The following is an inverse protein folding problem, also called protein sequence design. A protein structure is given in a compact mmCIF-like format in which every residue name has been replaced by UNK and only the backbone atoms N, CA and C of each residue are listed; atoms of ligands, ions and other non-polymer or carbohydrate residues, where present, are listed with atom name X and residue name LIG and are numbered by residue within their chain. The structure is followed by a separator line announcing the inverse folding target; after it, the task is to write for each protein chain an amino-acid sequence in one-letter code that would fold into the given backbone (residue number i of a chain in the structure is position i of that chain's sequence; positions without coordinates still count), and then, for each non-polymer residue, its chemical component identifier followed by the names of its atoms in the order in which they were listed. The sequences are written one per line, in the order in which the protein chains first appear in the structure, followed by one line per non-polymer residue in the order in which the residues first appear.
data_IF_990190635943
#
_entry.id   IF_990190635943
#
_cell.length_a   1.000
_cell.length_b   1.000
_cell.length_c   1.000
_cell.angle_alpha   90.00
_cell.angle_beta   90.00
_cell.angle_gamma   90.00
#
_symmetry.space_group_name_H-M   'P 1'
#
loop_
_entity.id
_entity.type
_entity.pdbx_description
1 polymer ?
#
# COMPACT_ATOMS: atom_id res chain seq x y z
N UNK A 1 -17.69 10.02 14.83
CA UNK A 1 -17.63 8.61 14.53
C UNK A 1 -17.39 8.40 13.09
N UNK A 2 -18.38 8.78 12.06
CA UNK A 2 -18.07 8.84 10.48
C UNK A 2 -16.70 9.48 9.77
N UNK A 3 -16.10 10.19 10.56
CA UNK A 3 -14.93 11.28 10.62
C UNK A 3 -13.75 10.46 10.02
N UNK A 4 -13.30 9.35 11.34
CA UNK A 4 -12.32 8.84 11.62
C UNK A 4 -11.84 7.82 10.34
N UNK A 5 -12.51 7.49 9.76
CA UNK A 5 -12.71 6.25 8.59
C UNK A 5 -11.35 7.27 7.31
N UNK A 6 -11.36 7.97 7.26
CA UNK A 6 -10.71 8.95 6.09
C UNK A 6 -9.48 9.11 6.15
N UNK A 7 -8.94 8.88 7.60
CA UNK A 7 -7.56 9.10 7.88
C UNK A 7 -6.90 8.31 7.14
N UNK A 8 -6.86 6.89 7.21
CA UNK A 8 -6.30 5.35 7.80
C UNK A 8 -5.90 5.34 5.76
N UNK A 9 -6.66 5.95 5.25
CA UNK A 9 -6.06 6.19 3.83
C UNK A 9 -5.09 6.98 3.47
N UNK A 10 -4.65 8.06 3.99
CA UNK A 10 -3.55 9.51 3.32
C UNK A 10 -2.01 8.60 4.04
N UNK A 11 -2.18 7.31 4.52
CA UNK A 11 -0.78 6.79 4.34
C UNK A 11 0.12 6.28 3.44
N UNK A 12 -0.46 6.63 2.13
CA UNK A 12 0.01 5.96 0.62
C UNK A 12 0.23 7.61 0.18
N UNK A 13 0.75 8.09 0.65
CA UNK A 13 1.43 9.40 -0.06
C UNK A 13 1.61 9.25 -2.02
N UNK A 14 1.04 9.71 -2.78
CA UNK A 14 1.10 9.22 -4.18
C UNK A 14 2.51 10.05 -4.47
N UNK A 15 3.13 9.10 -5.04
CA UNK A 15 4.18 9.07 -5.63
C UNK A 15 3.89 9.41 -7.29
N UNK A 16 3.61 10.40 -8.04
CA UNK A 16 3.65 10.52 -9.14
C UNK A 16 5.37 10.24 -9.94
N UNK A 17 5.70 9.55 -10.74
CA UNK A 17 6.88 9.12 -10.93
C UNK A 17 6.55 9.05 -12.53
N UNK A 18 6.75 10.21 -13.14
CA UNK A 18 6.90 10.38 -15.03
C UNK A 18 8.20 9.98 -15.04
N UNK A 19 8.46 9.04 -15.44
CA UNK A 19 9.67 8.75 -16.17
C UNK A 19 10.12 7.70 -16.93
N UNK A 20 10.44 8.21 -18.61
CA UNK A 20 10.54 7.68 -19.37
C UNK A 20 11.96 6.89 -19.90
N UNK A 21 11.69 5.82 -19.94
CA UNK A 21 13.65 4.84 -20.26
C UNK A 21 12.48 3.53 -20.48
N UNK A 22 13.12 2.84 -21.72
CA UNK A 22 12.96 1.42 -21.94
C UNK A 22 14.12 0.63 -21.22
N UNK A 23 14.41 -0.18 -20.85
CA UNK A 23 15.28 -1.49 -20.45
C UNK A 23 15.00 -3.00 -20.55
N UNK A 24 15.78 -3.42 -20.80
CA UNK A 24 15.39 -5.39 -21.14
C UNK A 24 15.34 -5.90 -19.78
N UNK A 25 14.56 -6.90 -19.51
CA UNK A 25 14.23 -7.79 -18.70
C UNK A 25 15.40 -8.37 -18.13
N UNK A 26 15.70 -8.35 -16.46
CA UNK A 26 16.56 -8.73 -15.88
C UNK A 26 15.99 -9.41 -14.70
N UNK A 27 14.48 -9.58 -14.70
CA UNK A 27 13.94 -10.16 -13.29
C UNK A 27 14.53 -11.60 -13.28
N UNK A 28 15.14 -12.63 -13.73
CA UNK A 28 15.52 -13.25 -13.25
C UNK A 28 16.82 -13.35 -11.77
N UNK A 29 17.24 -12.60 -11.45
CA UNK A 29 18.02 -12.29 -10.63
C UNK A 29 17.49 -12.23 -9.20
N UNK A 30 16.49 -12.04 -9.17
CA UNK A 30 15.53 -11.27 -7.53
C UNK A 30 14.92 -12.61 -6.70
N UNK A 31 15.63 -12.52 -5.50
CA UNK A 31 14.53 -13.03 -4.66
C UNK A 31 12.96 -13.63 -5.20
N UNK A 32 12.44 -14.88 -5.28
CA UNK A 32 11.20 -14.52 -5.58
C UNK A 32 10.37 -14.86 -3.96
N UNK A 33 9.01 -14.06 -4.42
CA UNK A 33 8.00 -14.27 -3.64
C UNK A 33 7.41 -15.71 -3.92
N UNK A 34 7.03 -16.37 -2.65
CA UNK A 34 6.08 -17.30 -3.09
C UNK A 34 4.90 -17.41 -3.09
N UNK A 35 4.41 -17.84 -4.57
CA UNK A 35 3.21 -17.47 -5.63
C UNK A 35 1.91 -18.51 -4.42
N UNK A 36 1.12 -18.29 -3.99
CA UNK A 36 -0.01 -18.86 -3.25
C UNK A 36 -1.27 -19.81 -4.28
N UNK A 37 -1.23 -20.91 -3.62
CA UNK A 37 -2.09 -21.78 -4.68
C UNK A 37 -3.36 -21.32 -4.28
N UNK A 38 -3.77 -20.21 -5.37
CA UNK A 38 -5.35 -19.65 -5.02
C UNK A 38 -6.35 -20.64 -5.50
N UNK A 39 -5.89 -22.42 -6.69
CA UNK A 39 -6.96 -22.57 -7.51
C UNK A 39 -7.98 -23.37 -6.67
N UNK A 40 -7.99 -23.28 -5.23
CA UNK A 40 -8.66 -24.29 -4.49
C UNK A 40 -9.80 -22.84 -3.50
N UNK A 41 -9.28 -21.73 -3.70
CA UNK A 41 -10.17 -20.63 -2.57
C UNK A 41 -11.27 -20.17 -3.48
N UNK A 42 -12.25 -19.70 -2.83
CA UNK A 42 -13.50 -19.19 -2.93
C UNK A 42 -12.90 -17.48 -3.19
N UNK A 43 -13.10 -17.06 -4.20
CA UNK A 43 -12.75 -16.07 -4.41
C UNK A 43 -13.81 -15.11 -4.70
N UNK A 44 -13.81 -13.73 -4.34
CA UNK A 44 -14.73 -12.66 -5.00
C UNK A 44 -13.93 -11.17 -5.71
N UNK A 45 -14.76 -11.47 -6.64
CA UNK A 45 -14.68 -10.25 -7.55
C UNK A 45 -14.82 -8.72 -7.03
N UNK A 46 -13.89 -7.96 -7.13
CA UNK A 46 -14.84 -6.43 -7.02
C UNK A 46 -14.16 -6.00 -8.77
N UNK A 47 -14.38 -4.29 -8.62
CA UNK A 47 -14.31 -3.92 -9.77
C UNK A 47 -14.14 -2.19 -9.16
N UNK A 48 -12.98 -1.76 -9.66
CA UNK A 48 -13.04 -0.22 -8.75
C UNK A 48 -12.50 0.24 -10.13
N UNK A 49 -12.57 1.50 -10.72
CA UNK A 49 -11.95 2.40 -11.58
C UNK A 49 -12.30 1.62 -13.38
N UNK A 50 -10.93 1.54 -13.71
CA UNK A 50 -10.45 0.62 -15.15
C UNK A 50 -10.15 -0.92 -14.60
N UNK A 51 -9.91 -1.15 -12.95
CA UNK A 51 -9.54 -2.58 -12.90
C UNK A 51 -10.40 -3.64 -12.36
N UNK A 52 -9.99 -4.69 -12.41
CA UNK A 52 -10.48 -5.64 -11.30
C UNK A 52 -10.04 -6.52 -10.88
N UNK A 53 -10.31 -7.20 -9.43
CA UNK A 53 -9.54 -7.72 -7.90
C UNK A 53 -9.96 -8.48 -7.45
N UNK A 54 -9.48 -9.55 -7.50
CA UNK A 54 -10.17 -10.67 -6.62
C UNK A 54 -9.71 -10.80 -5.03
N UNK A 55 -10.36 -11.05 -4.62
CA UNK A 55 -9.89 -11.58 -2.79
C UNK A 55 -10.83 -12.81 -2.17
N UNK A 56 -10.13 -12.99 -1.11
CA UNK A 56 -11.24 -13.86 0.00
C UNK A 56 -12.15 -13.10 0.70
N UNK A 57 -13.39 -13.61 0.03
CA UNK A 57 -14.48 -12.73 0.80
C UNK A 57 -14.56 -13.61 2.22
N UNK A 58 -14.32 -14.39 2.49
CA UNK A 58 -14.30 -14.83 4.44
C UNK A 58 -13.77 -14.20 4.93
N UNK A 59 -12.40 -13.99 4.41
CA UNK A 59 -11.82 -13.00 5.44
C UNK A 59 -11.66 -11.02 4.95
N UNK A 60 -11.55 -10.82 3.75
CA UNK A 60 -11.91 -9.60 3.61
C UNK A 60 -13.75 -8.76 2.88
N UNK A 61 -13.13 -7.30 3.12
CA UNK A 61 -14.87 -7.01 3.15
C UNK A 61 -14.37 -5.38 2.07
N UNK A 62 -15.22 -5.41 1.22
CA UNK A 62 -14.98 -4.05 0.89
C UNK A 62 -15.66 -3.15 1.13
N UNK A 63 -15.68 -1.97 1.67
CA UNK A 63 -15.65 -0.30 2.04
C UNK A 63 -15.85 0.26 1.11
N UNK A 64 -16.99 0.72 -0.29
CA UNK A 64 -16.59 1.67 -1.11
C UNK A 64 -15.53 2.38 -2.01
N UNK A 65 -16.01 2.47 -2.63
CA UNK A 65 -14.79 3.00 -4.04
C UNK A 65 -14.34 4.70 -3.68
N UNK A 66 -13.47 4.98 -3.81
CA UNK A 66 -12.41 5.36 -4.27
C UNK A 66 -12.09 6.13 -5.84
N UNK A 67 -12.31 6.77 -6.55
CA UNK A 67 -11.31 6.61 -8.10
C UNK A 67 -10.11 6.66 -7.94
N UNK A 68 -9.87 5.17 -8.88
CA UNK A 68 -8.64 4.67 -9.11
C UNK A 68 -8.31 3.99 -7.74
N UNK A 69 -8.92 3.80 -6.89
CA UNK A 69 -8.20 2.99 -5.84
C UNK A 69 -9.47 1.88 -4.85
N UNK A 70 -8.97 0.90 -4.35
CA UNK A 70 -9.74 0.06 -4.08
C UNK A 70 -9.66 -0.22 -2.11
N UNK A 71 -10.12 -0.53 -1.34
CA UNK A 71 -9.89 -0.37 0.13
C UNK A 71 -10.59 -1.77 0.72
N UNK A 72 -9.78 -2.93 1.16
CA UNK A 72 -10.76 -3.48 2.04
C UNK A 72 -10.06 -3.68 3.30
N UNK A 73 -11.09 -4.49 4.01
CA UNK A 73 -10.84 -4.66 5.67
C UNK A 73 -11.06 -6.02 5.99
N UNK A 74 -10.46 -6.26 6.61
CA UNK A 74 -9.96 -7.55 7.35
C UNK A 74 -11.48 -7.56 8.30
N UNK A 75 -12.49 -8.51 7.80
CA UNK A 75 -13.72 -8.64 8.35
C UNK A 75 -13.81 -8.38 10.24
N UNK A 76 -12.91 -9.26 10.57
CA UNK A 76 -13.03 -9.44 12.33
C UNK A 76 -12.51 -7.90 12.83
N UNK A 77 -11.99 -7.15 11.95
CA UNK A 77 -11.16 -5.80 12.32
C UNK A 77 -11.86 -4.33 12.26
N UNK A 78 -13.37 -4.58 11.16
CA UNK A 78 -14.11 -3.69 11.05
C UNK A 78 -14.89 -3.32 12.23
N UNK A 79 -14.42 -1.68 12.11
CA UNK A 79 -15.41 -1.11 13.32
C UNK A 79 -14.75 -0.91 14.82
N UNK A 80 -12.85 -1.28 14.74
CA UNK A 80 -12.11 -1.38 15.70
C UNK A 80 -11.18 -0.33 15.44
N UNK A 81 -10.49 -0.06 16.91
CA UNK A 81 -9.61 1.29 16.60
C UNK A 81 -8.45 0.61 15.79
N UNK A 82 -8.16 -0.34 15.41
CA UNK A 82 -6.75 -0.85 15.18
C UNK A 82 -7.50 -1.89 13.38
N UNK A 83 -8.03 -1.22 12.79
CA UNK A 83 -8.51 -1.61 11.23
C UNK A 83 -7.54 -2.32 10.48
N UNK A 84 -7.32 -3.62 10.08
CA UNK A 84 -6.04 -4.14 9.20
C UNK A 84 -7.11 -3.86 7.84
N UNK A 85 -6.38 -3.46 6.73
CA UNK A 85 -6.67 -2.85 5.60
C UNK A 85 -5.64 -3.42 4.70
N UNK A 86 -6.36 -3.05 3.47
CA UNK A 86 -5.71 -3.40 2.13
C UNK A 86 -5.91 -1.99 1.41
N UNK A 87 -4.91 -1.45 0.48
CA UNK A 87 -5.65 -0.22 -0.02
C UNK A 87 -4.58 -0.49 -1.66
N UNK A 88 -5.55 -0.74 -2.62
CA UNK A 88 -5.13 -1.28 -3.71
C UNK A 88 -4.71 0.34 -5.12
N UNK A 89 -3.91 0.85 -5.79
CA UNK A 89 -4.25 2.09 -6.38
C UNK A 89 -3.16 2.03 -7.92
N UNK A 90 -3.74 2.44 -8.49
CA UNK A 90 -3.44 2.10 -9.92
C UNK A 90 -2.79 3.96 -9.90
N UNK A 91 -1.60 3.83 -9.96
CA UNK A 91 -0.75 5.09 -9.84
C UNK A 91 -0.47 5.74 -11.40
N UNK A 92 -0.88 5.46 -12.75
CA UNK A 92 -0.83 5.24 -14.23
C UNK A 92 0.24 4.64 -14.67
N UNK A 93 0.04 4.81 -16.03
CA UNK A 93 1.41 4.35 -17.02
C UNK A 93 2.66 4.04 -16.92
N UNK A 94 3.17 3.04 -16.76
CA UNK A 94 4.51 2.74 -16.55
C UNK A 94 5.28 1.64 -17.88
N UNK A 95 5.94 2.64 -18.56
CA UNK A 95 6.06 1.82 -19.86
C UNK A 95 7.71 1.18 -19.20
N UNK A 96 8.57 1.61 -18.32
CA UNK A 96 9.90 0.76 -17.76
C UNK A 96 9.62 0.25 -16.50
N UNK A 97 10.36 -1.53 -16.59
CA UNK A 97 10.69 -2.39 -15.41
C UNK A 97 10.53 -1.47 -14.11
N UNK A 98 10.46 -2.38 -13.13
CA UNK A 98 10.72 -1.56 -11.57
C UNK A 98 12.25 -2.32 -11.48
N UNK A 99 13.47 -1.31 -11.00
CA UNK A 99 14.89 -1.35 -10.70
C UNK A 99 14.74 -0.44 -9.95
N UNK A 100 16.42 -0.89 -9.52
CA UNK A 100 17.00 -0.11 -8.41
C UNK A 100 16.94 1.63 -8.03
N UNK A 101 16.80 2.39 -9.58
CA UNK A 101 16.73 3.58 -9.46
C UNK A 101 15.20 4.01 -9.03
N UNK A 102 14.38 3.22 -9.72
CA UNK A 102 12.73 3.56 -9.11
C UNK A 102 12.77 3.39 -7.27
N UNK A 103 13.37 2.47 -6.90
CA UNK A 103 13.55 1.62 -5.70
C UNK A 103 13.96 2.71 -4.83
N UNK A 104 15.06 3.61 -5.34
CA UNK A 104 15.99 4.45 -3.99
C UNK A 104 15.03 5.63 -4.51
N UNK A 105 14.03 6.10 -5.69
CA UNK A 105 13.60 7.87 -5.90
C UNK A 105 12.80 7.30 -5.07
N UNK A 106 11.75 5.86 -4.42
CA UNK A 106 11.15 5.92 -4.10
C UNK A 106 11.03 6.00 -2.62
N UNK A 107 12.37 5.65 -1.94
CA UNK A 107 13.06 5.77 -0.71
C UNK A 107 13.53 6.99 -0.49
N UNK A 108 14.26 7.86 -1.26
CA UNK A 108 14.27 9.40 -0.88
C UNK A 108 13.15 10.26 -0.74
N UNK A 109 11.82 9.77 -0.83
CA UNK A 109 10.47 10.54 -0.93
C UNK A 109 10.05 9.89 0.64
N UNK A 110 10.07 8.50 0.54
CA UNK A 110 9.60 8.42 1.59
C UNK A 110 10.26 8.97 3.06
N UNK A 111 11.50 9.16 3.33
CA UNK A 111 12.39 9.57 4.07
C UNK A 111 11.90 11.19 4.83
N UNK A 112 11.36 11.56 3.87
CA UNK A 112 10.53 13.08 3.82
C UNK A 112 9.78 12.68 5.03
N UNK A 113 8.73 11.61 5.48
CA UNK A 113 8.00 11.10 6.44
C UNK A 113 8.01 10.70 7.63
N UNK A 114 8.31 11.83 8.21
CA UNK A 114 9.22 11.64 9.81
C UNK A 114 8.20 10.28 10.05
N UNK A 115 6.77 10.00 10.49
CA UNK A 115 6.23 9.12 10.79
C UNK A 115 6.24 7.64 10.44
N UNK A 116 7.28 7.50 9.59
CA UNK A 116 7.41 6.34 8.55
C UNK A 116 8.91 5.65 8.34
N UNK A 117 9.32 4.59 8.94
CA UNK A 117 10.58 3.96 8.99
C UNK A 117 10.28 2.77 8.17
N UNK A 118 11.37 2.34 7.19
CA UNK A 118 11.36 1.72 6.29
C UNK A 118 12.22 0.57 6.97
N UNK A 119 11.72 -0.17 7.17
CA UNK A 119 12.42 -1.64 8.40
C UNK A 119 12.76 -2.25 7.08
N UNK A 120 12.27 -2.66 6.02
CA UNK A 120 12.99 -2.90 4.15
C UNK A 120 12.33 -2.38 3.52
N UNK A 121 13.48 -2.63 2.20
CA UNK A 121 13.35 -2.43 1.04
C UNK A 121 14.08 -2.90 0.21
N UNK A 122 13.26 -3.92 -0.73
CA UNK A 122 14.26 -4.80 -1.72
C UNK A 122 13.41 -5.35 -3.53
N UNK A 123 14.26 -5.31 -4.60
CA UNK A 123 13.58 -5.72 -5.42
C UNK A 123 13.21 -7.25 -5.28
N UNK A 124 12.33 -7.80 -5.52
CA UNK A 124 11.82 -9.51 -5.57
C UNK A 124 11.25 -9.53 -6.91
N UNK A 125 11.04 -10.84 -7.07
CA UNK A 125 10.16 -11.43 -8.53
C UNK A 125 8.95 -12.17 -8.19
N UNK A 126 7.74 -11.60 -8.63
CA UNK A 126 7.02 -12.18 -8.65
C UNK A 126 6.22 -13.26 -9.77
N UNK A 127 5.86 -13.95 -10.03
CA UNK A 127 5.53 -14.85 -11.31
C UNK A 127 6.84 -14.46 -12.44
N UNK A 128 7.75 -13.76 -12.57
CA UNK A 128 8.97 -13.72 -13.19
C UNK A 128 8.98 -12.22 -13.46
N UNK A 129 8.84 -11.38 -12.93
CA UNK A 129 8.26 -9.76 -13.00
C UNK A 129 9.04 -9.24 -12.04
N UNK A 130 9.56 -8.23 -11.94
CA UNK A 130 10.36 -7.33 -10.94
C UNK A 130 9.39 -6.72 -10.08
N UNK A 131 9.20 -6.59 -8.45
CA UNK A 131 8.63 -5.87 -7.98
C UNK A 131 9.05 -5.24 -7.08
N UNK A 132 8.96 -3.87 -6.32
CA UNK A 132 9.33 -3.63 -5.12
C UNK A 132 8.48 -3.94 -4.10
N UNK A 133 9.20 -4.58 -3.31
CA UNK A 133 8.56 -5.13 -1.63
C UNK A 133 9.08 -4.57 -0.44
N UNK A 134 8.56 -3.38 0.10
CA UNK A 134 8.71 -3.03 1.68
C UNK A 134 7.79 -3.30 2.89
N UNK A 135 8.34 -2.92 3.72
CA UNK A 135 7.90 -3.00 5.02
C UNK A 135 8.40 -1.33 6.03
N UNK A 136 6.87 -1.58 6.49
CA UNK A 136 7.54 -0.50 7.04
C UNK A 136 6.50 0.04 8.77
N UNK A 137 6.94 0.41 9.65
CA UNK A 137 6.23 0.91 10.82
C UNK A 137 5.85 2.56 10.96
N UNK A 138 4.85 2.77 10.96
CA UNK A 138 4.39 4.14 11.42
C UNK A 138 4.11 4.87 12.78
N UNK A 139 4.55 5.40 13.47
CA UNK A 139 4.61 6.13 14.49
C UNK A 139 4.16 7.74 14.64
N UNK A 140 3.27 7.83 15.42
CA UNK A 140 2.83 9.50 15.50
C UNK A 140 3.16 9.74 16.93
N UNK A 141 4.25 11.01 17.22
CA UNK A 141 4.20 11.49 18.75
C UNK A 141 4.56 13.30 18.02
N UNK A 142 4.35 13.72 19.35
CA UNK A 142 4.86 15.33 19.24
C UNK A 142 5.40 15.76 18.20
N UNK A 143 6.99 15.03 18.12
CA UNK A 143 8.20 15.61 17.35
C UNK A 143 7.96 15.25 15.95
N UNK A 144 7.57 13.64 15.61
CA UNK A 144 7.10 13.34 14.11
C UNK A 144 5.80 14.58 13.57
N UNK A 145 5.20 14.73 14.82
CA UNK A 145 3.89 15.60 14.07
C UNK A 145 4.70 17.11 13.67
N UNK A 146 5.79 17.77 14.38
CA UNK A 146 6.15 18.56 14.21
C UNK A 146 7.12 18.87 12.96
N UNK A 147 8.16 17.50 12.97
CA UNK A 147 9.08 17.42 11.44
C UNK A 147 8.04 17.35 10.40
N UNK A 148 6.55 16.65 10.51
CA UNK A 148 5.62 16.69 9.24
C UNK A 148 5.42 18.35 8.99
N UNK A 149 5.41 19.56 9.66
CA UNK A 149 5.04 20.09 9.73
C UNK A 149 6.36 21.02 8.83
N UNK A 150 7.18 20.70 9.81
CA UNK A 150 8.48 21.66 9.41
C UNK A 150 9.38 20.88 8.06
N UNK A 151 8.85 19.80 7.34
CA UNK A 151 9.00 19.05 6.62
C UNK A 151 7.73 19.60 5.10
N UNK A 152 6.95 20.62 5.45
CA UNK A 152 6.09 20.78 4.49
C UNK A 152 4.98 20.26 3.92
N UNK A 153 4.82 18.75 4.80
CA UNK A 153 4.27 17.70 4.24
C UNK A 153 2.65 17.99 4.89
N UNK A 154 2.58 18.44 6.28
CA UNK A 154 1.49 19.40 6.78
C UNK A 154 1.52 20.67 7.23
N UNK A 155 0.23 20.91 7.29
CA UNK A 155 0.19 22.52 7.44
C UNK A 155 -0.96 22.42 9.15
N UNK A 156 -0.52 23.38 9.74
CA UNK A 156 -1.90 23.72 10.74
C UNK A 156 -2.81 23.52 11.06
N UNK A 157 -3.63 24.41 9.26
CA UNK A 157 -4.68 24.01 8.75
C UNK A 157 -5.39 22.45 8.48
N UNK A 158 -4.25 22.06 8.03
CA UNK A 158 -4.20 19.92 7.32
C UNK A 158 -4.55 19.38 8.16
N UNK A 159 -3.69 19.65 9.68
CA UNK A 159 -3.32 18.70 10.78
C UNK A 159 -5.33 19.27 11.78
N UNK A 160 -5.84 20.44 11.28
CA UNK A 160 -7.24 21.16 12.09
C UNK A 160 -7.71 20.24 11.46
N UNK A 161 -7.91 20.00 10.02
CA UNK A 161 -9.22 19.26 8.94
C UNK A 161 -8.93 17.96 9.85
N UNK A 162 -8.17 17.34 9.73
CA UNK A 162 -7.72 15.95 10.17
C UNK A 162 -8.32 15.46 11.53
N UNK A 163 -9.02 16.72 12.41
CA UNK A 163 -8.91 16.50 14.44
C UNK A 163 -8.08 16.72 14.95
N UNK A 164 -7.56 17.69 14.29
CA UNK A 164 -6.03 18.45 15.21
C UNK A 164 -5.41 16.95 16.06
N UNK A 165 -4.42 17.75 16.74
CA UNK A 165 -2.70 17.12 17.34
C UNK A 165 -3.60 15.72 18.02
N UNK A 166 -4.37 15.88 19.22
CA UNK A 166 -4.74 14.82 19.86
C UNK A 166 -5.36 13.61 18.97
N UNK A 167 -6.02 13.97 18.07
CA UNK A 167 -6.45 12.73 17.02
C UNK A 167 -5.42 12.29 16.32
N UNK A 168 -4.22 13.03 15.95
CA UNK A 168 -3.32 12.01 15.03
C UNK A 168 -2.48 11.36 16.18
N UNK A 169 -2.54 11.87 17.60
CA UNK A 169 -1.76 11.27 18.83
C UNK A 169 -2.23 10.04 18.98
N UNK A 170 -3.38 10.15 18.59
CA UNK A 170 -4.45 8.76 19.32
C UNK A 170 -4.60 7.77 18.05
N UNK A 171 -3.95 8.11 17.21
CA UNK A 171 -3.63 7.17 15.76
C UNK A 171 -2.56 5.62 16.55
N UNK A 172 -3.08 4.33 16.57
CA UNK A 172 -1.86 3.85 17.25
C UNK A 172 -0.90 2.96 16.03
N UNK A 173 0.20 2.93 17.02
CA UNK A 173 1.36 2.74 16.26
C UNK A 173 0.65 1.51 15.31
N UNK A 174 1.28 1.13 14.13
CA UNK A 174 0.98 0.07 12.75
C UNK A 174 2.09 0.09 11.78
N UNK A 175 2.05 -1.14 11.44
CA UNK A 175 2.98 -2.24 10.44
C UNK A 175 2.32 -2.09 9.21
N UNK A 176 2.92 -1.93 8.14
CA UNK A 176 2.51 -1.72 6.55
C UNK A 176 3.58 -3.11 5.86
N UNK A 177 3.23 -3.50 4.97
CA UNK A 177 3.35 -3.94 3.59
C UNK A 177 3.27 -3.43 2.28
N UNK A 178 4.19 -2.98 1.36
CA UNK A 178 3.66 -2.57 0.07
C UNK A 178 4.50 -2.82 -0.76
N UNK A 179 3.71 -3.72 -1.66
CA UNK A 179 4.26 -3.91 -3.11
C UNK A 179 3.76 -2.96 -4.51
N UNK A 180 4.84 -2.80 -5.11
CA UNK A 180 4.68 -1.93 -6.19
C UNK A 180 4.66 -3.24 -7.59
N UNK A 181 4.03 -3.06 -8.52
CA UNK A 181 4.13 -3.84 -9.46
C UNK A 181 3.54 -3.08 -10.53
N UNK A 182 4.14 -3.44 -11.79
CA UNK A 182 3.69 -3.35 -13.37
C UNK A 182 3.19 -4.41 -13.83
N UNK A 183 1.80 -4.09 -14.16
CA UNK A 183 0.21 -4.96 -14.62
C UNK A 183 -0.36 -4.20 -16.02
N UNK A 184 -0.39 -4.69 -17.00
CA UNK A 184 -0.65 -4.01 -18.34
C UNK A 184 -0.30 -2.78 -18.58
N UNK A 185 1.00 -2.36 -18.45
CA UNK A 185 1.68 -1.19 -18.27
C UNK A 185 1.33 -0.04 -17.47
N UNK A 186 0.35 -0.40 -16.36
CA UNK A 186 0.45 -0.22 -15.50
C UNK A 186 0.99 -0.23 -13.89
N UNK A 187 1.77 1.31 -13.60
CA UNK A 187 1.81 0.76 -11.83
C UNK A 187 0.95 0.72 -11.20
N UNK A 188 0.96 -0.34 -10.47
CA UNK A 188 -0.08 -0.40 -9.49
C UNK A 188 0.45 -0.60 -8.11
N UNK A 189 -0.36 -0.18 -6.91
CA UNK A 189 0.48 0.10 -5.45
C UNK A 189 -0.62 -1.06 -4.75
N UNK A 190 0.35 -1.94 -3.83
CA UNK A 190 -0.59 -3.03 -3.05
C UNK A 190 -0.01 -2.81 -1.87
N UNK A 191 -0.98 -1.62 -0.86
CA UNK A 191 -0.83 -1.24 0.25
C UNK A 191 -1.35 -2.29 1.28
N UNK A 192 -1.04 -2.77 2.39
CA UNK A 192 -1.77 -3.55 3.50
C UNK A 192 -0.72 -3.23 4.98
N UNK A 193 -1.94 -2.43 5.68
CA UNK A 193 -2.13 -2.48 7.23
C UNK A 193 -1.89 -3.32 7.99
N UNK A 194 -1.13 -3.82 9.15
CA UNK A 194 -1.37 -4.33 10.06
C UNK A 194 -1.03 -3.81 11.74
N UNK A 195 -1.23 -3.83 12.81
CA UNK A 195 -1.01 -3.73 13.80
C UNK A 195 -0.71 -4.87 14.59
N UNK A 196 -0.48 -5.98 14.35
CA UNK A 196 -0.03 -7.29 14.99
C UNK A 196 0.77 -8.31 14.17
N UNK A 197 1.57 -8.74 14.20
CA UNK A 197 2.68 -10.06 13.51
C UNK A 197 2.13 -10.96 12.95
N UNK A 198 0.94 -11.20 13.63
CA UNK A 198 0.10 -12.63 13.53
C UNK A 198 -0.64 -12.22 12.25
N UNK A 199 -0.85 -10.86 11.99
CA UNK A 199 -1.89 -9.86 10.78
C UNK A 199 -1.17 -9.95 9.62
N UNK A 200 0.23 -10.52 9.72
CA UNK A 200 1.04 -9.92 8.41
C UNK A 200 0.89 -10.56 7.48
N UNK A 201 0.58 -12.35 8.14
CA UNK A 201 0.35 -13.27 6.53
C UNK A 201 -0.53 -13.22 5.68
N UNK A 202 -1.84 -12.70 6.84
CA UNK A 202 -3.36 -12.55 6.34
C UNK A 202 -3.08 -11.62 4.93
N UNK A 203 -2.53 -10.06 5.31
CA UNK A 203 -2.27 -9.00 4.41
C UNK A 203 -1.41 -9.78 3.00
N UNK A 204 -0.04 -10.36 3.68
CA UNK A 204 0.54 -10.71 2.55
C UNK A 204 -0.11 -11.94 1.24
N UNK A 205 -1.02 -12.64 1.87
CA UNK A 205 -2.14 -13.41 1.34
C UNK A 205 -2.70 -12.95 0.19
N UNK A 206 -3.51 -11.95 0.91
CA UNK A 206 -4.24 -10.55 0.31
C UNK A 206 -3.60 -10.21 -0.82
N UNK A 207 -2.34 -9.55 -0.92
CA UNK A 207 -1.58 -8.65 -1.81
C UNK A 207 -1.22 -9.90 -2.68
N UNK A 208 -0.86 -10.93 -2.86
CA UNK A 208 -0.61 -12.20 -3.38
C UNK A 208 -1.65 -12.75 -4.36
N UNK A 209 -3.23 -12.82 -3.72
CA UNK A 209 -4.45 -12.96 -4.50
C UNK A 209 -4.45 -11.80 -5.58
N UNK A 210 -4.00 -10.50 -5.13
CA UNK A 210 -4.57 -9.14 -5.71
C UNK A 210 -3.69 -9.35 -6.66
N UNK A 211 -2.25 -9.95 -6.63
CA UNK A 211 -1.01 -9.27 -7.92
C UNK A 211 -1.67 -10.85 -8.53
N UNK A 212 -1.85 -11.90 -8.47
CA UNK A 212 -2.11 -13.06 -9.13
C UNK A 212 -3.49 -11.87 -10.33
N UNK A 213 -4.26 -11.62 -9.66
CA UNK A 213 -6.01 -11.40 -10.38
C UNK A 213 -5.95 -10.36 -11.03
N UNK A 214 -5.31 -9.35 -10.62
CA UNK A 214 -5.66 -8.14 -11.30
C UNK A 214 -5.34 -7.83 -12.42
N UNK A 215 -6.60 -7.80 -13.30
CA UNK A 215 -6.96 -7.27 -14.80
C UNK A 215 -6.95 -5.58 -14.53
N UNK A 216 -6.46 -4.88 -16.17
CA UNK A 216 -7.08 -3.45 -15.95
C UNK A 216 -7.23 -3.62 -17.47
N UNK A 217 -8.54 -2.81 -17.54
CA UNK A 217 -9.22 -2.19 -19.06
C UNK A 217 -8.59 -1.15 -19.90
#
# INVERSE_FOLDING_TARGET
MKKMKRILAAGLMLLALAGCGASDNQAAEYPAMELLDISKMELATVESGTAKYQYDANVWTTEGEVVNSLVLYARDTVGTEKPVAINVQIAGERKKALDEDLMNQVLEQLEKNASLTVEKCELRSFDGNPVIYMENSFTFNDEVIDQMIENELWTEESLEQAGGRETILAIPDSHSVVVYGILDGNLVIYGGTYYEDAQKQEVLDAINIMLQTTEIE
#
